data_IF_068426661557
#
_entry.id   IF_068426661557
#
_cell.length_a   1.000
_cell.length_b   1.000
_cell.length_c   1.000
_cell.angle_alpha   90.00
_cell.angle_beta   90.00
_cell.angle_gamma   90.00
#
_symmetry.space_group_name_H-M   'P 1'
#
loop_
_entity.id
_entity.type
_entity.pdbx_description
1 polymer ?
#
# COMPACT_ATOMS: atom_id res chain seq x y z
N UNK A 1 -53.99 -5.13 -17.39
CA UNK A 1 -53.59 -3.99 -16.64
C UNK A 1 -53.62 -4.02 -14.99
N UNK A 2 -54.82 -5.61 -14.90
CA UNK A 2 -54.04 -5.69 -13.54
C UNK A 2 -53.29 -6.53 -12.42
N UNK A 3 -52.76 -7.17 -13.76
CA UNK A 3 -51.51 -8.39 -13.33
C UNK A 3 -50.21 -7.28 -12.98
N UNK A 4 -49.90 -6.19 -13.81
CA UNK A 4 -49.00 -5.26 -13.44
C UNK A 4 -49.16 -4.39 -12.50
N UNK A 5 -50.24 -3.99 -11.35
CA UNK A 5 -51.00 -3.06 -10.22
C UNK A 5 -50.34 -4.06 -9.49
N UNK A 6 -50.49 -5.45 -9.24
CA UNK A 6 -50.40 -6.48 -8.19
C UNK A 6 -49.14 -6.77 -8.39
N UNK A 7 -48.23 -6.94 -9.32
CA UNK A 7 -46.53 -6.93 -9.67
C UNK A 7 -45.92 -5.63 -8.63
N UNK A 8 -46.41 -4.45 -9.06
CA UNK A 8 -45.76 -3.30 -8.27
C UNK A 8 -46.53 -3.28 -6.87
N UNK A 9 -47.58 -3.94 -6.57
CA UNK A 9 -47.66 -3.16 -4.91
C UNK A 9 -47.16 -4.31 -4.50
N UNK A 10 -46.86 -5.84 -4.99
CA UNK A 10 -45.87 -6.78 -4.51
C UNK A 10 -44.49 -6.53 -4.35
N UNK A 11 -43.98 -5.55 -4.86
CA UNK A 11 -42.75 -5.07 -4.64
C UNK A 11 -42.52 -3.88 -4.07
N UNK A 12 -43.78 -3.34 -3.98
CA UNK A 12 -44.38 -1.97 -2.59
C UNK A 12 -43.98 -2.77 -1.65
N UNK A 13 -44.62 -3.93 -0.62
CA UNK A 13 -45.03 -4.13 0.38
C UNK A 13 -43.46 -4.74 0.54
N UNK A 14 -42.48 -5.57 -0.21
CA UNK A 14 -41.03 -6.04 0.31
C UNK A 14 -40.20 -5.20 0.12
N UNK A 15 -40.25 -3.71 0.39
CA UNK A 15 -39.50 -2.33 0.32
C UNK A 15 -39.99 -1.10 0.67
N UNK A 16 -40.58 -1.29 1.41
CA UNK A 16 -41.32 -0.27 2.41
C UNK A 16 -41.13 0.34 3.27
N UNK A 17 -39.56 0.22 4.15
CA UNK A 17 -39.21 2.14 5.21
C UNK A 17 -38.13 1.93 4.54
N UNK A 18 -38.57 3.46 4.39
CA UNK A 18 -37.58 4.21 3.70
C UNK A 18 -36.21 4.37 4.38
N UNK A 19 -35.33 4.33 3.13
CA UNK A 19 -34.14 4.11 4.03
C UNK A 19 -33.40 5.63 4.25
N UNK A 20 -33.38 5.82 5.91
CA UNK A 20 -32.14 7.02 6.51
C UNK A 20 -31.41 6.95 5.67
N UNK A 21 -30.83 8.31 4.66
CA UNK A 21 -29.76 8.14 4.50
C UNK A 21 -28.46 8.59 5.98
N UNK A 22 -28.31 7.32 6.04
CA UNK A 22 -27.34 7.09 7.45
C UNK A 22 -25.76 7.72 6.97
N UNK A 23 -24.99 8.79 7.29
CA UNK A 23 -23.58 9.37 7.16
C UNK A 23 -22.96 7.73 7.70
N UNK A 24 -23.43 7.00 8.66
CA UNK A 24 -22.70 5.75 9.03
C UNK A 24 -22.80 4.75 8.02
N UNK A 25 -21.63 3.93 7.60
CA UNK A 25 -21.52 2.95 6.68
C UNK A 25 -21.35 1.57 7.59
N UNK A 26 -22.16 0.74 7.15
CA UNK A 26 -22.36 -1.05 7.73
C UNK A 26 -21.45 -1.47 6.83
N UNK A 27 -20.47 -2.29 8.07
CA UNK A 27 -19.03 -3.42 7.80
C UNK A 27 -19.23 -4.57 8.29
N UNK A 28 -19.68 -5.64 7.01
CA UNK A 28 -19.55 -6.56 7.39
C UNK A 28 -17.96 -7.67 6.75
N UNK A 29 -17.25 -7.22 6.39
CA UNK A 29 -16.46 -8.41 5.99
C UNK A 29 -14.90 -7.23 6.36
N UNK A 30 -13.63 -8.03 6.89
CA UNK A 30 -12.87 -7.67 7.26
C UNK A 30 -11.86 -7.12 6.18
N UNK A 31 -12.53 -7.28 4.88
CA UNK A 31 -11.86 -6.34 3.39
C UNK A 31 -12.04 -5.17 3.48
N UNK A 32 -13.52 -4.97 3.85
CA UNK A 32 -14.46 -3.61 3.86
C UNK A 32 -13.86 -2.45 5.47
N UNK A 33 -14.10 -3.28 6.17
CA UNK A 33 -13.05 -2.89 7.43
C UNK A 33 -11.82 -1.98 7.04
N UNK A 34 -10.81 -2.74 6.36
CA UNK A 34 -9.62 -2.68 5.78
C UNK A 34 -9.39 -1.88 5.01
N UNK A 35 -10.20 -1.35 4.08
CA UNK A 35 -10.79 -0.41 2.84
C UNK A 35 -11.35 0.86 3.72
N UNK A 36 -12.14 0.80 4.64
CA UNK A 36 -12.89 1.99 5.26
C UNK A 36 -11.45 2.92 6.27
N UNK A 37 -10.12 1.76 6.59
CA UNK A 37 -9.51 2.44 7.38
C UNK A 37 -8.09 3.22 5.98
N UNK A 38 -7.69 2.35 5.37
CA UNK A 38 -7.08 2.99 4.56
C UNK A 38 -7.35 4.48 3.38
N UNK A 39 -9.09 4.47 3.59
CA UNK A 39 -9.83 5.57 2.13
C UNK A 39 -9.53 6.41 2.85
N UNK A 40 -9.48 6.57 4.49
CA UNK A 40 -9.99 7.90 5.42
C UNK A 40 -8.58 8.85 5.56
N UNK A 41 -7.40 7.91 5.75
CA UNK A 41 -5.94 8.54 5.90
C UNK A 41 -5.77 8.95 7.30
N UNK A 42 -4.91 10.22 7.15
CA UNK A 42 -4.59 11.31 8.01
C UNK A 42 -5.54 11.88 8.56
N UNK A 43 -6.05 12.23 7.51
CA UNK A 43 -7.13 13.59 6.97
C UNK A 43 -8.50 13.51 8.27
N UNK A 44 -9.23 12.16 8.22
CA UNK A 44 -10.49 12.15 8.54
C UNK A 44 -10.24 11.15 9.58
N UNK A 45 -10.70 11.38 11.26
CA UNK A 45 -11.14 10.11 12.02
C UNK A 45 -12.03 9.11 11.50
N UNK A 46 -11.55 7.69 11.60
CA UNK A 46 -12.75 6.54 11.32
C UNK A 46 -13.35 6.36 12.60
N UNK A 47 -14.64 6.57 12.72
CA UNK A 47 -14.92 6.21 14.33
C UNK A 47 -15.81 4.84 13.98
N UNK A 48 -15.59 3.81 14.84
CA UNK A 48 -16.37 2.54 14.66
C UNK A 48 -16.93 2.33 15.72
N UNK A 49 -18.23 1.68 15.48
CA UNK A 49 -19.71 1.36 16.08
C UNK A 49 -19.80 -0.19 16.17
N UNK A 50 -19.08 -0.78 17.37
CA UNK A 50 -19.09 -2.55 17.65
C UNK A 50 -20.58 -2.95 18.16
N UNK A 51 -21.24 -3.35 17.79
CA UNK A 51 -22.89 -3.49 17.97
C UNK A 51 -23.17 -4.74 18.26
N UNK A 52 -24.23 -4.86 18.73
CA UNK A 52 -25.29 -5.99 18.51
C UNK A 52 -26.57 -6.27 18.55
N UNK A 53 -27.21 -7.17 17.56
CA UNK A 53 -28.92 -6.97 17.45
C UNK A 53 -29.78 -7.06 19.07
N UNK A 54 -28.92 -7.86 19.26
CA UNK A 54 -29.68 -8.11 21.06
C UNK A 54 -29.24 -7.39 22.51
N UNK A 55 -28.08 -6.52 21.75
CA UNK A 55 -27.69 -5.67 22.61
C UNK A 55 -28.59 -4.11 23.31
N UNK A 56 -29.34 -4.07 24.14
CA UNK A 56 -30.24 -2.90 24.85
C UNK A 56 -29.59 -1.77 24.51
N UNK A 57 -28.02 -1.71 25.30
CA UNK A 57 -27.66 -0.52 25.76
C UNK A 57 -27.50 -0.06 24.23
N UNK A 58 -27.00 -0.59 23.10
CA UNK A 58 -26.39 -0.04 21.60
C UNK A 58 -27.57 0.30 21.43
N UNK A 59 -29.05 -0.17 21.42
CA UNK A 59 -30.04 0.98 20.89
C UNK A 59 -30.37 2.25 21.74
N UNK A 60 -29.60 2.39 22.88
CA UNK A 60 -30.11 3.62 23.44
C UNK A 60 -28.94 4.62 23.31
N UNK A 61 -27.13 4.23 22.21
CA UNK A 61 -26.89 4.80 22.07
C UNK A 61 -26.12 4.98 20.18
N UNK A 62 -27.10 4.13 19.65
CA UNK A 62 -27.31 4.92 18.54
C UNK A 62 -27.67 6.06 17.70
N UNK A 63 -29.04 6.10 18.17
CA UNK A 63 -29.22 7.96 18.01
C UNK A 63 -27.99 8.66 18.30
N UNK A 64 -27.11 8.86 19.01
CA UNK A 64 -26.50 9.86 19.31
C UNK A 64 -25.51 9.49 18.43
N UNK A 65 -24.66 8.61 18.08
CA UNK A 65 -23.94 8.13 17.14
C UNK A 65 -24.35 8.48 15.50
N UNK A 66 -25.33 8.45 15.14
CA UNK A 66 -26.03 8.97 14.05
C UNK A 66 -25.82 10.58 13.74
N UNK A 67 -26.04 11.30 14.92
CA UNK A 67 -26.52 12.37 14.71
C UNK A 67 -24.84 13.11 14.62
N UNK A 68 -23.65 12.51 15.63
CA UNK A 68 -22.55 12.64 15.65
C UNK A 68 -21.96 12.60 14.19
N UNK A 69 -22.53 11.06 13.01
CA UNK A 69 -21.99 10.77 11.96
C UNK A 69 -22.45 12.03 10.62
N UNK A 70 -23.39 12.70 11.05
CA UNK A 70 -24.85 13.40 10.25
C UNK A 70 -23.63 14.99 10.25
N UNK A 71 -23.44 15.22 11.70
CA UNK A 71 -22.47 16.48 12.11
C UNK A 71 -21.03 16.52 11.80
N UNK A 72 -20.39 15.69 11.01
CA UNK A 72 -19.36 15.17 11.04
C UNK A 72 -18.77 14.83 9.72
N UNK A 73 -20.09 14.29 8.76
CA UNK A 73 -19.98 13.70 7.69
C UNK A 73 -18.69 14.34 6.47
N UNK A 74 -18.45 15.49 6.40
CA UNK A 74 -17.08 16.15 5.94
C UNK A 74 -15.82 15.73 6.50
N UNK A 75 -16.42 15.50 7.47
CA UNK A 75 -14.35 15.67 8.82
C UNK A 75 -14.41 14.34 9.47
N UNK A 76 -15.01 13.28 9.15
CA UNK A 76 -14.80 12.25 9.75
C UNK A 76 -15.86 11.36 9.16
N UNK A 77 -15.00 9.75 9.17
CA UNK A 77 -16.28 8.86 8.49
C UNK A 77 -16.48 7.95 9.66
N UNK A 78 -17.64 7.78 9.60
CA UNK A 78 -18.65 6.72 10.59
C UNK A 78 -18.92 5.31 9.93
N UNK A 79 -18.30 4.34 10.96
CA UNK A 79 -18.64 2.89 10.37
C UNK A 79 -19.42 2.11 11.70
N UNK A 80 -20.31 1.18 11.35
CA UNK A 80 -20.96 0.65 11.95
C UNK A 80 -20.23 -1.06 11.84
N UNK A 81 -20.31 -1.78 12.50
CA UNK A 81 -19.70 -3.72 12.73
C UNK A 81 -20.44 -4.14 14.08
N UNK A 82 -21.78 -5.08 12.82
CA UNK A 82 -22.18 -5.97 13.90
C UNK A 82 -21.38 -6.59 14.27
N UNK A 83 -21.38 -7.36 15.88
CA UNK A 83 -20.23 -8.49 15.99
C UNK A 83 -20.63 -9.61 15.96
N UNK A 84 -21.89 -10.25 15.40
CA UNK A 84 -22.71 -11.35 14.95
C UNK A 84 -22.73 -11.75 13.54
N UNK A 85 -22.63 -10.40 12.56
CA UNK A 85 -22.13 -10.16 10.84
C UNK A 85 -20.84 -10.42 10.67
N UNK A 86 -19.85 -9.40 11.32
CA UNK A 86 -18.78 -8.98 11.46
C UNK A 86 -17.74 -10.02 12.27
N UNK A 87 -18.24 -11.31 13.12
CA UNK A 87 -17.08 -11.75 13.68
C UNK A 87 -15.49 -11.61 13.68
N UNK A 88 -15.10 -11.69 12.35
CA UNK A 88 -13.77 -11.87 12.28
C UNK A 88 -13.05 -10.36 12.71
N UNK A 89 -13.89 -9.36 12.00
CA UNK A 89 -13.61 -8.02 12.78
C UNK A 89 -13.71 -7.91 13.90
N UNK A 90 -14.88 -8.00 14.20
CA UNK A 90 -14.65 -7.91 15.97
C UNK A 90 -13.61 -8.33 16.88
N UNK A 91 -13.02 -9.66 16.71
CA UNK A 91 -12.07 -10.60 17.00
C UNK A 91 -10.83 -9.89 16.52
N UNK A 92 -10.70 -9.70 15.96
CA UNK A 92 -9.75 -8.70 15.22
C UNK A 92 -9.11 -7.12 16.23
N UNK A 93 -9.87 -6.64 16.13
CA UNK A 93 -10.45 -5.48 16.94
C UNK A 93 -10.33 -5.82 18.76
N UNK A 94 -10.57 -6.93 18.89
CA UNK A 94 -10.65 -7.27 20.23
C UNK A 94 -11.98 -6.81 21.25
N UNK A 95 -12.61 -6.81 20.60
CA UNK A 95 -13.77 -6.15 21.06
C UNK A 95 -14.60 -7.64 21.88
N UNK A 96 -14.74 -7.01 23.10
CA UNK A 96 -15.09 -8.07 24.28
C UNK A 96 -16.65 -7.72 24.87
N UNK A 97 -16.67 -6.59 24.79
CA UNK A 97 -18.35 -6.09 25.06
C UNK A 97 -18.76 -4.62 23.95
N UNK A 98 -19.53 -4.75 24.11
CA UNK A 98 -20.99 -3.84 23.34
C UNK A 98 -22.16 -3.24 24.04
N UNK A 99 -22.11 -1.61 23.73
CA UNK A 99 -21.13 -1.12 22.25
C UNK A 99 -20.28 -0.83 22.80
N UNK A 100 -18.91 -0.99 21.98
CA UNK A 100 -17.77 -0.48 21.48
C UNK A 100 -17.18 0.16 20.57
N UNK A 101 -16.62 1.87 21.05
CA UNK A 101 -16.84 2.66 19.91
C UNK A 101 -14.82 2.99 19.57
N UNK A 102 -14.34 2.28 18.55
CA UNK A 102 -13.25 2.83 18.20
C UNK A 102 -12.72 3.83 17.31
N UNK A 103 -11.59 4.49 17.35
CA UNK A 103 -11.47 5.94 16.54
C UNK A 103 -10.02 5.30 15.98
N UNK A 104 -9.68 5.17 14.93
CA UNK A 104 -9.01 5.20 13.92
C UNK A 104 -8.38 6.68 13.43
N UNK A 105 -7.23 7.23 13.06
CA UNK A 105 -6.38 7.61 12.12
C UNK A 105 -5.26 7.42 11.58
N UNK A 106 -5.06 7.56 10.25
CA UNK A 106 -4.29 6.79 9.01
C UNK A 106 -4.03 5.15 9.35
N UNK A 107 -5.37 4.72 10.00
CA UNK A 107 -5.74 3.37 9.37
C UNK A 107 -4.78 2.44 11.10
N UNK A 108 -4.56 3.35 11.96
CA UNK A 108 -3.93 2.97 13.73
C UNK A 108 -5.73 3.11 14.34
N UNK A 109 -5.68 2.19 15.46
CA UNK A 109 -6.82 2.53 16.30
C UNK A 109 -5.76 3.85 17.41
N UNK A 110 -6.54 4.95 17.33
CA UNK A 110 -6.09 5.92 18.36
C UNK A 110 -7.16 6.38 19.97
N UNK A 111 -7.99 5.83 20.01
CA UNK A 111 -8.55 5.83 21.18
C UNK A 111 -10.02 4.76 21.16
N UNK A 112 -10.34 4.65 22.18
CA UNK A 112 -11.54 3.77 22.24
C UNK A 112 -12.81 4.31 23.38
N UNK A 113 -13.44 3.69 23.73
CA UNK A 113 -15.02 3.86 24.08
C UNK A 113 -15.85 2.93 24.36
N UNK A 114 -15.47 1.93 25.94
CA UNK A 114 -17.01 1.18 26.15
C UNK A 114 -18.08 1.64 26.60
N UNK A 115 -19.54 1.34 26.13
CA UNK A 115 -20.48 2.02 27.08
C UNK A 115 -21.33 2.64 26.33
N UNK A 116 -22.62 2.70 27.13
CA UNK A 116 -23.78 3.66 25.67
C UNK A 116 -23.47 4.90 27.17
N UNK A 117 -23.15 5.87 26.56
CA UNK A 117 -22.68 7.36 26.95
C UNK A 117 -22.89 8.01 25.75
N UNK A 118 -23.87 8.48 25.43
CA UNK A 118 -23.80 9.70 23.86
C UNK A 118 -23.02 10.65 24.48
N UNK A 119 -22.30 11.40 25.63
CA UNK A 119 -22.08 12.23 25.74
C UNK A 119 -20.13 12.58 26.04
N UNK A 120 -19.78 11.20 26.61
CA UNK A 120 -18.59 10.91 26.70
C UNK A 120 -18.44 10.81 25.04
N UNK A 121 -19.33 9.54 23.95
CA UNK A 121 -18.98 9.33 22.64
C UNK A 121 -19.05 10.79 22.15
N UNK A 122 -19.36 11.67 21.89
CA UNK A 122 -19.48 13.36 21.54
C UNK A 122 -18.36 13.65 21.96
N UNK A 123 -17.92 13.61 23.09
CA UNK A 123 -16.75 14.29 23.52
C UNK A 123 -15.36 13.59 22.74
N UNK A 124 -15.26 12.77 22.72
CA UNK A 124 -14.34 11.39 21.88
C UNK A 124 -14.38 11.95 20.80
N UNK A 125 -15.14 12.18 20.03
CA UNK A 125 -15.52 12.08 18.49
C UNK A 125 -14.69 13.66 17.88
N UNK A 126 -15.82 14.64 19.46
CA UNK A 126 -15.34 16.22 18.52
C UNK A 126 -13.72 16.53 18.74
N UNK A 127 -13.26 15.98 19.96
CA UNK A 127 -11.89 16.23 20.36
C UNK A 127 -11.05 15.13 19.05
N UNK A 128 -11.40 14.14 18.81
CA UNK A 128 -10.29 13.77 17.61
C UNK A 128 -10.73 14.10 16.08
N UNK A 129 -12.16 14.64 16.03
CA UNK A 129 -11.96 15.67 14.72
C UNK A 129 -11.36 16.60 14.80
N UNK A 130 -11.28 18.08 15.81
CA UNK A 130 -10.45 18.74 16.18
C UNK A 130 -8.86 18.68 15.99
N UNK A 131 -8.25 17.34 16.43
CA UNK A 131 -7.08 16.99 16.20
C UNK A 131 -6.77 17.02 14.82
N UNK A 132 -7.40 15.62 14.05
CA UNK A 132 -6.93 15.52 13.10
C UNK A 132 -6.85 16.53 11.59
N UNK A 133 -8.10 17.72 12.04
CA UNK A 133 -7.88 19.06 11.55
C UNK A 133 -6.56 19.70 11.71
N UNK A 134 -5.95 19.99 13.39
CA UNK A 134 -4.89 20.24 13.26
C UNK A 134 -3.80 19.81 12.64
N UNK A 135 -3.56 18.63 12.95
CA UNK A 135 -2.30 17.57 12.04
C UNK A 135 -2.35 17.61 10.59
N UNK A 136 -3.46 17.94 9.49
CA UNK A 136 -4.04 17.94 8.85
C UNK A 136 -3.54 19.56 8.06
N UNK A 137 -3.45 20.43 9.01
CA UNK A 137 -2.92 21.65 8.80
C UNK A 137 -1.41 22.17 8.70
N UNK A 138 -1.15 21.86 9.65
CA UNK A 138 0.71 21.36 10.20
C UNK A 138 1.29 20.39 9.18
N UNK A 139 0.30 19.59 8.60
CA UNK A 139 1.33 19.26 7.14
C UNK A 139 0.80 19.97 6.21
N UNK A 140 0.05 21.14 5.50
CA UNK A 140 0.07 22.06 4.49
C UNK A 140 0.75 23.21 4.76
N UNK A 141 0.87 23.69 5.77
CA UNK A 141 2.29 25.05 5.74
C UNK A 141 3.91 24.49 5.72
N UNK A 142 4.05 22.86 6.08
CA UNK A 142 5.48 22.43 6.10
C UNK A 142 5.48 22.25 4.30
N UNK A 143 4.63 22.43 3.19
CA UNK A 143 4.85 22.12 1.67
C UNK A 143 5.05 23.17 0.89
N UNK A 144 5.51 24.82 1.17
CA UNK A 144 5.96 25.29 0.30
C UNK A 144 7.45 26.05 0.51
N UNK A 145 8.24 25.08 -0.28
CA UNK A 145 10.03 25.34 -0.24
C UNK A 145 10.52 24.73 -1.06
N UNK A 146 10.96 24.31 -2.05
CA UNK A 146 11.34 23.73 -3.21
C UNK A 146 13.18 23.15 -2.79
N UNK A 147 13.10 22.09 -3.71
CA UNK A 147 14.54 21.54 -3.72
C UNK A 147 15.77 21.66 -3.12
N UNK A 148 16.07 20.56 -2.51
CA UNK A 148 17.49 20.45 -1.75
C UNK A 148 17.58 19.57 -0.65
N UNK A 149 18.64 18.76 -0.98
CA UNK A 149 18.51 17.65 0.57
C UNK A 149 18.97 18.08 1.53
N UNK A 150 18.42 17.63 3.05
CA UNK A 150 18.42 17.25 4.09
C UNK A 150 17.33 16.87 5.01
N UNK A 151 17.54 15.73 5.24
CA UNK A 151 17.75 15.59 6.72
C UNK A 151 17.58 17.11 7.79
N UNK A 152 16.36 16.19 8.68
CA UNK A 152 15.60 16.65 9.66
C UNK A 152 14.81 15.81 10.47
N UNK A 153 15.95 15.46 11.73
CA UNK A 153 14.65 14.92 13.22
C UNK A 153 14.08 15.86 13.39
N UNK A 154 12.98 15.27 14.42
CA UNK A 154 12.45 15.84 15.33
C UNK A 154 11.30 15.85 15.74
N UNK A 155 10.63 14.84 16.65
CA UNK A 155 9.42 14.81 16.86
C UNK A 155 8.72 13.48 17.67
N UNK A 156 9.18 13.68 18.80
CA UNK A 156 8.94 11.86 19.82
C UNK A 156 7.71 12.28 20.14
N UNK A 157 6.64 11.32 19.73
CA UNK A 157 4.71 11.35 20.42
C UNK A 157 5.21 9.86 19.95
N UNK A 158 4.60 9.50 21.46
CA UNK A 158 4.56 7.57 20.83
C UNK A 158 3.72 6.83 19.94
N UNK A 159 4.23 6.27 19.10
CA UNK A 159 3.86 5.42 18.39
C UNK A 159 3.74 4.30 19.02
N UNK A 160 2.59 3.50 19.57
CA UNK A 160 2.34 2.09 19.94
C UNK A 160 1.68 1.07 19.23
N UNK A 161 2.15 -0.27 19.10
CA UNK A 161 2.35 -0.86 17.69
C UNK A 161 2.19 -2.13 17.76
N UNK A 162 2.15 -2.27 16.37
CA UNK A 162 1.09 -3.91 15.90
C UNK A 162 1.67 -4.60 14.83
N UNK A 163 1.68 -5.52 14.25
CA UNK A 163 2.42 -6.14 13.38
C UNK A 163 1.90 -5.36 11.81
N UNK A 164 2.46 -5.39 11.18
CA UNK A 164 2.38 -4.21 9.97
C UNK A 164 1.27 -5.40 9.29
N UNK A 165 0.70 -5.06 9.07
CA UNK A 165 -0.77 -5.94 8.17
C UNK A 165 -0.73 -5.61 6.64
N UNK A 166 -0.61 -4.73 6.08
CA UNK A 166 -0.51 -3.90 5.05
C UNK A 166 0.77 -3.66 4.22
N UNK A 167 1.09 -3.91 2.65
CA UNK A 167 2.32 -3.22 2.23
C UNK A 167 2.15 -1.92 2.67
N UNK A 168 3.64 -1.47 2.55
CA UNK A 168 4.25 -0.05 2.55
C UNK A 168 4.28 0.37 0.40
N UNK A 169 4.29 1.40 0.32
CA UNK A 169 3.62 1.51 -1.24
C UNK A 169 4.43 3.03 -1.48
N UNK A 170 5.12 2.70 -2.64
CA UNK A 170 5.49 4.07 -3.02
C UNK A 170 4.75 5.25 -3.64
N UNK A 171 4.13 6.00 -3.60
CA UNK A 171 3.47 6.84 -4.23
C UNK A 171 3.68 8.47 -4.65
N UNK A 172 4.80 8.83 -4.57
CA UNK A 172 5.44 9.85 -4.61
C UNK A 172 5.25 9.64 -6.01
N UNK A 173 5.23 11.02 -6.77
CA UNK A 173 5.68 11.32 -8.37
C UNK A 173 4.67 12.06 -9.23
N UNK A 174 5.21 12.49 -10.17
CA UNK A 174 4.52 13.64 -10.81
C UNK A 174 4.31 12.82 -12.41
N UNK A 175 2.95 12.65 -13.08
CA UNK A 175 2.67 11.65 -14.26
C UNK A 175 2.82 12.57 -15.33
N UNK A 176 2.71 13.87 -14.96
CA UNK A 176 2.58 15.12 -15.99
C UNK A 176 4.66 14.70 -16.66
N UNK A 177 5.22 15.49 -15.51
CA UNK A 177 6.66 15.27 -15.93
C UNK A 177 7.53 13.94 -15.90
N UNK A 178 6.88 12.89 -15.52
CA UNK A 178 7.20 11.55 -16.41
C UNK A 178 6.98 11.39 -17.60
N UNK A 179 5.37 11.65 -18.15
CA UNK A 179 5.55 11.60 -19.61
C UNK A 179 5.82 12.60 -20.73
N UNK A 180 6.31 13.65 -19.89
CA UNK A 180 6.95 14.48 -20.55
C UNK A 180 8.47 13.91 -21.25
N UNK A 181 8.84 13.22 -19.76
CA UNK A 181 10.57 12.59 -20.17
C UNK A 181 10.26 11.60 -21.32
N UNK A 182 9.20 10.89 -21.09
CA UNK A 182 8.95 9.56 -22.06
C UNK A 182 9.11 10.14 -23.41
N UNK A 183 8.12 10.59 -23.50
CA UNK A 183 8.02 12.10 -24.87
C UNK A 183 9.39 12.46 -25.68
N UNK A 184 9.97 12.84 -24.63
CA UNK A 184 11.22 13.40 -25.13
C UNK A 184 12.36 12.33 -25.75
N UNK A 185 12.57 11.17 -24.82
CA UNK A 185 12.74 9.77 -25.07
C UNK A 185 12.52 9.14 -26.64
N UNK A 186 11.12 9.22 -26.34
CA UNK A 186 10.43 8.50 -27.97
C UNK A 186 11.06 9.41 -29.13
N UNK A 187 11.17 10.91 -28.60
CA UNK A 187 11.32 11.42 -30.05
C UNK A 187 12.74 11.25 -30.63
N UNK A 188 14.03 11.18 -29.32
CA UNK A 188 15.58 11.05 -29.87
C UNK A 188 15.57 9.71 -30.15
N UNK A 189 14.29 8.31 -29.99
CA UNK A 189 14.00 7.78 -31.00
C UNK A 189 13.77 7.25 -32.19
N UNK A 190 12.56 8.42 -32.27
CA UNK A 190 12.33 8.66 -33.50
C UNK A 190 13.41 9.28 -34.77
N UNK A 191 13.76 10.13 -33.85
CA UNK A 191 15.12 11.33 -34.43
C UNK A 191 16.38 10.04 -35.30
N UNK A 192 16.72 9.01 -34.30
CA UNK A 192 17.68 8.32 -34.72
C UNK A 192 17.24 7.31 -35.52
N UNK A 193 16.19 6.69 -35.52
CA UNK A 193 15.33 5.58 -36.81
C UNK A 193 14.75 6.17 -37.94
N UNK A 194 15.38 7.18 -38.53
CA UNK A 194 14.81 7.96 -39.63
C UNK A 194 15.52 7.11 -40.60
N UNK A 195 15.20 5.82 -41.01
CA UNK A 195 15.11 4.76 -42.00
C UNK A 195 14.33 3.88 -42.26
N UNK A 196 13.19 3.40 -42.26
CA UNK A 196 12.40 2.11 -42.51
C UNK A 196 10.74 2.71 -42.62
N UNK A 197 10.04 2.46 -43.93
CA UNK A 197 8.96 2.99 -44.51
C UNK A 197 7.43 2.09 -43.77
N UNK A 198 6.90 3.35 -44.03
CA UNK A 198 5.31 2.94 -43.97
C UNK A 198 4.81 2.55 -44.39
N UNK A 199 4.03 1.35 -44.28
CA UNK A 199 3.26 -0.06 -44.41
C UNK A 199 3.94 -1.39 -44.37
N UNK A 200 3.11 -2.06 -43.45
CA UNK A 200 2.57 -3.21 -43.65
C UNK A 200 1.73 -3.56 -42.28
N UNK A 201 0.71 -3.98 -42.42
CA UNK A 201 0.04 -4.53 -41.46
C UNK A 201 0.53 -6.01 -40.64
N UNK A 202 0.56 -6.46 -39.31
CA UNK A 202 1.11 -7.89 -38.99
C UNK A 202 1.40 -7.68 -38.01
N UNK A 203 0.72 -8.76 -36.72
CA UNK A 203 0.64 -8.89 -35.59
C UNK A 203 2.43 -9.43 -35.60
N UNK A 204 3.27 -8.76 -34.77
CA UNK A 204 4.58 -9.87 -34.62
C UNK A 204 5.80 -8.56 -34.60
N UNK A 205 5.63 -7.73 -34.06
CA UNK A 205 7.42 -7.00 -33.96
C UNK A 205 6.61 -5.46 -32.91
N UNK A 206 6.89 -5.49 -31.73
CA UNK A 206 6.87 -4.57 -30.50
C UNK A 206 8.15 -4.02 -31.31
N UNK A 207 7.52 -2.78 -32.01
CA UNK A 207 8.87 -1.89 -32.13
C UNK A 207 9.39 -0.76 -31.46
N UNK A 208 10.65 -0.16 -32.50
CA UNK A 208 11.58 0.38 -30.99
C UNK A 208 11.04 1.99 -29.88
N UNK A 209 9.93 2.34 -30.62
CA UNK A 209 9.07 3.17 -30.60
C UNK A 209 7.71 3.29 -29.91
N UNK A 210 6.49 4.33 -29.59
CA UNK A 210 5.91 4.45 -29.86
C UNK A 210 5.18 5.49 -30.41
N UNK A 211 3.90 4.97 -31.08
CA UNK A 211 3.07 5.80 -32.31
C UNK A 211 2.37 6.83 -31.23
N UNK A 212 1.72 7.63 -32.44
CA UNK A 212 1.29 8.60 -31.63
C UNK A 212 -0.18 8.48 -31.07
N UNK A 213 -0.63 7.31 -31.48
CA UNK A 213 -2.25 6.70 -30.68
C UNK A 213 -1.57 6.30 -29.29
N UNK A 214 -0.27 5.46 -29.53
CA UNK A 214 -0.22 4.56 -27.68
C UNK A 214 0.30 6.00 -26.84
N UNK A 215 1.02 7.34 -27.45
CA UNK A 215 1.65 8.38 -26.58
C UNK A 215 0.45 9.16 -25.92
N UNK A 216 -0.80 9.19 -27.18
CA UNK A 216 -1.84 9.57 -26.71
C UNK A 216 -2.64 8.69 -25.41
N UNK A 217 -2.57 7.56 -25.43
CA UNK A 217 -2.83 6.14 -24.52
C UNK A 217 -2.48 7.04 -23.01
N UNK A 218 -0.86 7.46 -23.60
CA UNK A 218 -0.22 7.44 -22.10
C UNK A 218 -0.10 8.75 -21.46
N UNK A 219 -0.36 9.82 -22.10
CA UNK A 219 -1.37 11.61 -21.82
C UNK A 219 -2.18 11.17 -21.18
N UNK A 220 -3.28 10.45 -21.60
CA UNK A 220 -4.64 10.38 -20.73
C UNK A 220 -4.94 9.32 -19.53
N UNK A 221 -3.54 8.75 -19.95
CA UNK A 221 -3.69 7.59 -18.34
C UNK A 221 -3.00 9.03 -17.35
N UNK A 222 -1.98 9.98 -17.81
CA UNK A 222 -1.30 10.87 -16.85
C UNK A 222 -2.31 12.08 -16.45
N UNK A 223 -3.41 11.94 -17.23
CA UNK A 223 -4.49 13.14 -16.88
C UNK A 223 -5.15 12.21 -15.63
N UNK A 224 -5.65 11.04 -15.68
CA UNK A 224 -5.93 10.33 -14.47
C UNK A 224 -5.33 10.08 -13.34
N UNK A 225 -4.24 10.03 -13.35
CA UNK A 225 -3.67 9.89 -12.32
C UNK A 225 -3.17 11.03 -11.69
N UNK A 226 -3.63 12.48 -12.47
CA UNK A 226 -2.95 13.75 -11.60
C UNK A 226 -4.93 14.23 -11.22
N UNK A 227 -5.92 13.77 -11.55
CA UNK A 227 -7.21 14.11 -11.56
C UNK A 227 -7.52 14.06 -9.73
N UNK A 228 -8.39 14.95 -9.74
CA UNK A 228 -8.53 15.88 -8.19
C UNK A 228 -10.01 16.19 -8.27
N UNK A 229 -11.20 15.51 -7.65
CA UNK A 229 -10.84 13.73 -7.11
C UNK A 229 -10.69 13.23 -8.21
N UNK A 230 -10.15 11.72 -7.81
CA UNK A 230 -9.84 10.73 -8.64
C UNK A 230 -11.35 10.38 -9.49
N UNK A 231 -11.08 9.73 -11.09
CA UNK A 231 -12.02 10.04 -11.54
C UNK A 231 -13.06 8.48 -10.41
N UNK A 232 -14.57 8.15 -10.61
CA UNK A 232 -15.10 7.30 -10.23
C UNK A 232 -14.38 5.89 -11.31
N UNK A 233 -14.31 4.65 -10.37
CA UNK A 233 -14.37 3.46 -11.06
C UNK A 233 -14.97 3.41 -11.99
N UNK A 234 -14.92 3.75 -13.25
CA UNK A 234 -15.64 3.43 -14.26
C UNK A 234 -15.20 1.61 -15.29
N UNK A 235 -16.19 1.34 -15.97
CA UNK A 235 -15.93 0.14 -16.90
C UNK A 235 -14.58 0.17 -17.74
N UNK A 236 -14.14 -0.71 -17.62
CA UNK A 236 -12.56 -0.54 -18.03
C UNK A 236 -12.55 0.00 -19.57
N UNK A 237 -11.91 0.95 -19.28
CA UNK A 237 -11.13 2.15 -20.13
C UNK A 237 -10.20 1.46 -21.45
N UNK A 238 -11.16 1.62 -22.62
CA UNK A 238 -9.76 0.62 -23.58
C UNK A 238 -8.79 1.68 -23.53
N UNK A 239 -8.41 2.91 -23.28
CA UNK A 239 -7.39 3.57 -22.89
C UNK A 239 -6.66 3.20 -21.90
N UNK A 240 -7.01 2.24 -20.72
CA UNK A 240 -6.22 2.33 -19.83
C UNK A 240 -5.37 0.95 -20.64
N UNK A 241 -5.91 -0.03 -20.95
CA UNK A 241 -5.47 -1.19 -21.82
C UNK A 241 -4.49 -0.81 -22.70
N UNK A 242 -4.76 0.47 -23.41
CA UNK A 242 -3.70 0.61 -24.63
C UNK A 242 -2.04 1.34 -23.63
N UNK A 243 -2.82 2.28 -22.95
CA UNK A 243 -1.64 2.71 -21.90
C UNK A 243 -0.35 1.79 -21.30
N UNK A 244 -1.14 0.55 -20.86
CA UNK A 244 -0.76 -0.73 -20.38
C UNK A 244 0.58 -1.59 -21.24
N UNK A 245 -0.46 -1.93 -22.17
CA UNK A 245 0.59 -2.32 -23.59
C UNK A 245 1.83 -1.39 -23.92
N UNK A 246 1.26 0.19 -24.39
CA UNK A 246 2.47 0.76 -24.55
C UNK A 246 3.47 1.04 -23.47
N UNK A 247 3.39 0.92 -22.53
CA UNK A 247 4.54 1.17 -21.35
C UNK A 247 4.70 -0.28 -21.41
N UNK A 248 4.66 -1.51 -21.31
CA UNK A 248 4.98 -2.83 -21.16
C UNK A 248 5.41 -2.70 -22.67
N UNK A 249 5.41 -2.88 -23.85
CA UNK A 249 6.66 -2.33 -24.26
C UNK A 249 7.63 -1.96 -24.45
N UNK A 250 7.67 -0.33 -23.70
CA UNK A 250 8.87 0.37 -23.45
C UNK A 250 9.64 -0.32 -22.26
N UNK A 251 9.18 -0.92 -21.53
CA UNK A 251 9.93 -1.94 -20.72
C UNK A 251 10.53 -3.30 -21.20
N UNK A 252 9.93 -3.51 -21.98
CA UNK A 252 10.38 -4.55 -22.55
C UNK A 252 11.32 -4.18 -23.61
N UNK A 253 11.17 -3.63 -24.63
CA UNK A 253 11.95 -3.21 -25.67
C UNK A 253 13.10 -2.18 -25.72
N UNK A 254 12.80 -1.28 -24.39
CA UNK A 254 13.69 0.19 -24.52
C UNK A 254 14.77 -0.37 -23.96
N UNK A 255 16.43 0.49 -24.25
CA UNK A 255 17.02 0.40 -23.16
C UNK A 255 16.79 0.56 -21.68
N UNK A 256 17.49 -0.19 -20.72
CA UNK A 256 17.22 0.19 -19.49
C UNK A 256 17.36 1.51 -18.49
N UNK A 257 18.49 2.16 -19.67
CA UNK A 257 18.74 3.75 -19.35
C UNK A 257 17.20 4.54 -19.95
N UNK A 258 16.69 4.15 -20.96
CA UNK A 258 15.40 5.04 -21.54
C UNK A 258 14.57 4.92 -20.70
N UNK A 259 14.00 3.28 -20.67
CA UNK A 259 12.95 2.48 -20.10
C UNK A 259 12.64 3.27 -18.63
N UNK A 260 13.06 3.85 -18.09
CA UNK A 260 12.51 4.48 -16.62
C UNK A 260 11.30 4.98 -16.30
N UNK A 261 11.22 6.26 -17.09
CA UNK A 261 10.01 6.64 -16.86
C UNK A 261 8.60 5.47 -17.44
N UNK A 262 8.39 4.62 -17.65
CA UNK A 262 7.33 3.83 -18.06
C UNK A 262 7.36 2.95 -17.02
N UNK A 263 8.23 2.27 -16.42
CA UNK A 263 8.00 2.07 -14.89
C UNK A 263 7.92 2.45 -14.02
N UNK A 264 8.43 4.17 -14.12
CA UNK A 264 7.72 5.27 -12.93
C UNK A 264 6.38 5.29 -13.14
N UNK A 265 5.59 5.28 -14.48
CA UNK A 265 4.43 5.48 -14.74
C UNK A 265 3.37 3.85 -14.44
N UNK A 266 3.60 3.40 -14.93
CA UNK A 266 3.25 1.62 -14.33
C UNK A 266 2.80 2.09 -12.56
N UNK A 267 4.23 2.32 -11.84
CA UNK A 267 4.00 1.97 -10.66
C UNK A 267 3.24 3.04 -9.80
N UNK A 268 2.90 4.20 -10.50
CA UNK A 268 1.84 4.69 -10.21
C UNK A 268 1.06 4.29 -10.70
N UNK A 269 0.45 4.21 -11.97
CA UNK A 269 -0.79 3.41 -12.27
C UNK A 269 -1.28 1.99 -11.54
N UNK A 270 -0.68 1.40 -10.55
CA UNK A 270 -1.09 0.21 -9.63
C UNK A 270 -1.69 1.11 -8.36
N UNK A 271 -1.43 2.24 -8.14
CA UNK A 271 -2.36 3.42 -6.90
C UNK A 271 -3.93 3.18 -7.73
N UNK A 272 -4.24 3.61 -8.69
CA UNK A 272 -5.58 3.55 -9.28
C UNK A 272 -6.24 2.82 -9.72
N UNK A 273 -7.61 2.29 -8.95
CA UNK A 273 -8.42 0.89 -9.46
C UNK A 273 -8.68 0.35 -11.11
N UNK A 274 -8.71 1.48 -11.59
CA UNK A 274 -8.88 1.81 -13.00
C UNK A 274 -8.22 1.08 -13.92
N UNK A 275 -7.26 1.50 -13.67
CA UNK A 275 -5.53 1.24 -14.78
C UNK A 275 -4.99 0.13 -14.00
N UNK A 276 -5.00 -0.02 -12.86
CA UNK A 276 -4.71 -1.81 -11.95
C UNK A 276 -5.12 -2.52 -12.52
N UNK A 277 -6.83 -2.87 -13.14
CA UNK A 277 -7.73 -3.72 -13.47
C UNK A 277 -6.81 -3.80 -15.25
N UNK A 278 -6.48 -3.00 -16.18
CA UNK A 278 -5.59 -2.85 -16.84
C UNK A 278 -4.24 -3.54 -16.98
N UNK A 279 -3.77 -3.62 -15.87
CA UNK A 279 -2.18 -4.03 -15.53
C UNK A 279 -2.61 -5.60 -15.16
N UNK A 280 -3.55 -6.04 -14.10
CA UNK A 280 -3.67 -7.34 -13.87
C UNK A 280 -3.38 -8.08 -15.23
N UNK A 281 -4.36 -7.64 -16.29
CA UNK A 281 -4.43 -8.54 -17.49
C UNK A 281 -3.37 -8.54 -18.10
N UNK A 282 -2.30 -8.15 -18.29
CA UNK A 282 -0.39 -8.15 -18.12
C UNK A 282 -0.18 -9.22 -17.61
N UNK A 283 -0.57 -9.63 -16.42
CA UNK A 283 -0.15 -10.43 -15.74
C UNK A 283 1.45 -11.22 -15.20
N UNK A 284 1.97 -11.97 -15.58
CA UNK A 284 3.62 -12.24 -15.29
C UNK A 284 4.73 -11.60 -16.55
N UNK A 285 3.61 -10.96 -17.56
CA UNK A 285 5.17 -10.69 -18.66
C UNK A 285 4.85 -8.87 -17.82
N UNK A 286 4.44 -8.17 -17.22
CA UNK A 286 4.52 -7.23 -16.50
C UNK A 286 5.71 -7.68 -15.40
N UNK A 287 5.28 -8.62 -14.70
CA UNK A 287 6.17 -9.00 -13.63
C UNK A 287 8.10 -9.41 -14.22
N UNK A 288 8.13 -10.07 -15.31
CA UNK A 288 9.29 -10.69 -15.89
C UNK A 288 9.72 -9.38 -16.63
N UNK A 289 9.15 -8.19 -16.76
CA UNK A 289 9.71 -7.41 -17.55
C UNK A 289 10.35 -5.77 -16.70
N UNK A 290 9.51 -6.39 -15.38
CA UNK A 290 9.93 -5.36 -14.51
C UNK A 290 11.23 -6.21 -13.67
N UNK A 291 11.41 -7.62 -13.60
CA UNK A 291 12.45 -8.07 -13.38
C UNK A 291 13.50 -7.76 -14.06
N UNK A 292 13.55 -7.85 -15.84
CA UNK A 292 14.02 -7.40 -16.29
C UNK A 292 15.05 -6.06 -15.88
N UNK A 293 14.55 -5.49 -15.79
CA UNK A 293 14.74 -3.72 -15.45
C UNK A 293 15.26 -3.62 -13.75
N UNK A 294 14.61 -4.77 -12.76
CA UNK A 294 15.06 -4.36 -11.93
C UNK A 294 16.28 -5.31 -11.21
N UNK A 295 16.53 -5.94 -12.14
CA UNK A 295 17.47 -7.01 -11.65
C UNK A 295 18.56 -7.14 -13.34
N UNK A 296 18.75 -6.64 -14.68
CA UNK A 296 19.34 -6.77 -16.16
C UNK A 296 20.64 -6.54 -15.21
N UNK A 297 21.93 -6.95 -15.81
CA UNK A 297 23.48 -6.98 -16.03
C UNK A 297 23.55 -5.86 -16.81
N UNK A 298 23.88 -4.64 -16.10
CA UNK A 298 23.92 -3.29 -15.98
C UNK A 298 22.84 -2.35 -16.50
N UNK A 299 21.84 -2.91 -15.88
CA UNK A 299 21.10 -1.52 -15.85
C UNK A 299 21.25 -0.73 -14.67
N UNK A 300 21.17 0.57 -14.91
CA UNK A 300 21.50 1.95 -14.16
C UNK A 300 20.45 1.69 -12.95
N UNK A 301 21.42 2.00 -11.59
CA UNK A 301 20.64 1.59 -10.34
C UNK A 301 19.03 2.85 -9.94
N UNK A 302 19.21 3.86 -10.89
CA UNK A 302 17.84 4.28 -10.21
C UNK A 302 16.62 3.94 -11.33
N UNK A 303 16.84 3.00 -12.25
CA UNK A 303 16.20 1.92 -13.32
C UNK A 303 15.83 0.75 -12.28
N UNK A 304 17.06 0.29 -11.77
CA UNK A 304 16.67 -0.92 -10.64
C UNK A 304 15.95 -0.26 -9.29
N UNK A 305 15.43 0.40 -9.11
CA UNK A 305 14.71 1.26 -7.41
C UNK A 305 13.89 1.60 -7.83
N UNK A 306 13.48 2.26 -9.78
CA UNK A 306 12.13 2.39 -9.83
C UNK A 306 11.48 0.97 -10.14
N UNK A 307 12.03 -0.72 -10.28
CA UNK A 307 12.11 -1.42 -10.97
C UNK A 307 11.12 -2.08 -9.54
N UNK A 308 12.24 -2.36 -8.62
CA UNK A 308 11.91 -2.59 -7.27
C UNK A 308 10.56 -1.56 -6.66
N UNK A 309 10.12 -0.63 -6.67
CA UNK A 309 9.41 0.12 -6.48
C UNK A 309 7.95 0.29 -6.92
N UNK A 310 8.22 -0.18 -8.33
CA UNK A 310 7.01 -1.04 -8.82
C UNK A 310 6.59 -2.74 -8.51
N UNK A 311 7.60 -3.37 -8.22
CA UNK A 311 7.45 -4.51 -7.74
C UNK A 311 6.77 -4.23 -6.28
N UNK A 312 7.56 -3.20 -5.34
CA UNK A 312 6.77 -3.30 -4.06
C UNK A 312 5.14 -3.01 -4.02
N UNK A 313 5.02 -1.92 -4.83
CA UNK A 313 3.08 -1.76 -5.12
C UNK A 313 2.63 -2.50 -5.84
N UNK A 314 2.82 -4.09 -6.73
CA UNK A 314 2.12 -4.46 -6.45
C UNK A 314 1.22 -5.59 -5.73
N UNK A 315 1.80 -5.42 -4.78
CA UNK A 315 1.61 -5.77 -3.32
C UNK A 315 0.82 -4.91 -2.96
N UNK A 316 0.06 -4.06 -3.11
CA UNK A 316 -1.22 -2.90 -2.91
C UNK A 316 -2.11 -4.10 -2.60
N UNK A 317 -2.58 -5.03 -4.19
CA UNK A 317 -4.04 -5.57 -3.89
C UNK A 317 -3.47 -7.10 -4.17
N UNK A 318 -4.45 -7.72 -3.86
CA UNK A 318 -4.48 -9.27 -3.90
C UNK A 318 -3.99 -9.60 -4.84
N UNK A 319 -5.03 -9.35 -6.50
CA UNK A 319 -4.61 -9.60 -7.73
C UNK A 319 -3.28 -9.40 -8.46
N UNK A 320 -2.70 -8.23 -7.67
CA UNK A 320 -1.92 -7.92 -8.44
C UNK A 320 -0.31 -8.95 -7.70
N UNK A 321 -0.84 -8.95 -6.02
CA UNK A 321 0.60 -9.67 -5.33
C UNK A 321 -0.02 -11.36 -6.22
N UNK A 322 -0.73 -11.67 -6.23
CA UNK A 322 -0.88 -12.56 -7.36
C UNK A 322 0.40 -13.12 -8.71
N UNK A 323 0.63 -11.67 -8.89
CA UNK A 323 1.23 -11.75 -10.37
C UNK A 323 2.80 -11.92 -9.72
N UNK A 324 2.99 -11.78 -8.48
CA UNK A 324 4.17 -12.23 -7.61
C UNK A 324 4.60 -13.19 -7.48
N UNK A 325 3.47 -14.22 -7.27
CA UNK A 325 4.10 -15.37 -6.99
C UNK A 325 4.81 -16.74 -7.38
N UNK A 326 4.44 -17.09 -8.86
CA UNK A 326 4.98 -17.40 -9.72
C UNK A 326 7.12 -17.11 -10.06
N UNK A 327 7.03 -15.47 -9.40
CA UNK A 327 8.11 -15.12 -9.84
C UNK A 327 9.03 -14.87 -8.03
N UNK A 328 8.56 -15.37 -7.08
CA UNK A 328 8.77 -14.87 -5.68
C UNK A 328 10.43 -15.10 -5.66
N UNK A 329 10.93 -16.25 -5.64
CA UNK A 329 11.81 -16.81 -5.68
C UNK A 329 13.02 -16.22 -6.27
N UNK A 330 13.15 -15.94 -7.63
CA UNK A 330 13.31 -14.76 -8.32
C UNK A 330 13.49 -13.34 -7.89
N UNK A 331 12.50 -12.62 -7.41
CA UNK A 331 12.43 -11.72 -6.65
C UNK A 331 13.02 -11.42 -5.66
N UNK A 332 12.68 -12.73 -5.08
CA UNK A 332 13.95 -12.29 -3.21
C UNK A 332 15.48 -12.42 -3.60
N UNK A 333 15.42 -13.59 -3.99
CA UNK A 333 17.12 -13.59 -4.99
C UNK A 333 17.89 -12.18 -4.81
N UNK A 334 17.05 -11.71 -5.85
CA UNK A 334 17.45 -10.19 -6.43
C UNK A 334 17.56 -8.90 -5.67
N UNK A 335 16.61 -9.25 -4.82
CA UNK A 335 16.65 -8.46 -3.24
C UNK A 335 17.64 -8.33 -2.56
N UNK A 336 18.01 -9.88 -2.56
CA UNK A 336 19.54 -10.65 -1.76
C UNK A 336 20.72 -9.91 -2.75
N UNK A 337 20.84 -9.64 -4.21
CA UNK A 337 21.71 -9.38 -4.87
C UNK A 337 22.01 -7.78 -4.35
N UNK A 338 21.02 -7.27 -4.03
CA UNK A 338 20.93 -6.03 -4.62
C UNK A 338 21.39 -4.78 -2.79
N UNK A 339 21.69 -5.72 -1.79
CA UNK A 339 21.92 -5.42 -0.43
C UNK A 339 23.72 -4.89 -0.53
N UNK A 340 24.57 -5.18 -1.81
CA UNK A 340 26.06 -4.32 -1.57
C UNK A 340 26.03 -3.00 -2.77
N UNK A 341 24.59 -2.98 -3.20
CA UNK A 341 24.04 -1.83 -3.89
C UNK A 341 24.77 0.08 -3.43
N UNK A 342 25.64 0.39 -3.86
CA UNK A 342 26.13 1.54 -3.32
C UNK A 342 25.03 2.93 -3.11
N UNK A 343 24.10 2.65 -3.46
CA UNK A 343 22.68 3.59 -3.44
C UNK A 343 21.76 3.40 -2.45
N UNK A 344 21.92 4.05 -1.85
CA UNK A 344 20.58 3.90 -0.44
C UNK A 344 19.24 3.67 -0.92
N UNK A 345 18.46 4.84 -1.90
CA UNK A 345 17.03 4.18 -2.39
C UNK A 345 17.09 3.01 -3.17
N UNK A 346 17.99 2.63 -3.66
CA UNK A 346 18.06 0.61 -4.11
C UNK A 346 17.85 -0.05 -3.29
N UNK A 347 18.51 0.17 -2.12
CA UNK A 347 18.82 -1.03 -0.62
C UNK A 347 17.12 -0.43 0.11
N UNK A 348 16.60 0.61 0.10
CA UNK A 348 15.43 1.04 0.67
C UNK A 348 14.50 0.45 0.10
N UNK A 349 14.53 0.36 -1.52
CA UNK A 349 13.35 -0.24 -2.25
C UNK A 349 12.94 -1.75 -2.28
N UNK A 350 14.56 -2.48 -1.99
CA UNK A 350 14.33 -3.89 -1.80
C UNK A 350 14.12 -4.03 -0.38
N UNK A 351 14.56 -3.58 0.49
CA UNK A 351 14.13 -3.70 1.90
C UNK A 351 12.43 -3.78 1.75
N UNK A 352 11.84 -2.47 1.19
CA UNK A 352 10.37 -2.92 1.40
C UNK A 352 9.94 -3.18 0.32
N UNK A 353 10.41 -4.58 -0.69
CA UNK A 353 9.77 -5.61 -1.53
C UNK A 353 9.60 -6.68 -0.31
N UNK A 354 11.06 -6.65 0.41
CA UNK A 354 11.05 -8.09 1.25
C UNK A 354 9.88 -7.63 2.43
N UNK A 355 10.04 -7.04 2.91
CA UNK A 355 8.71 -6.42 3.73
C UNK A 355 7.44 -6.51 3.31
N UNK A 356 7.08 -6.18 2.22
CA UNK A 356 5.79 -6.71 1.47
C UNK A 356 4.98 -8.08 1.33
N UNK A 357 6.69 -8.47 0.75
CA UNK A 357 6.57 -10.25 0.87
C UNK A 357 6.48 -10.76 1.54
N UNK A 358 7.10 -10.30 3.13
CA UNK A 358 6.67 -11.04 4.49
C UNK A 358 5.51 -11.03 4.78
N UNK A 359 4.49 -9.55 4.80
CA UNK A 359 3.16 -8.95 5.28
C UNK A 359 2.36 -10.30 4.75
N UNK A 360 2.53 -10.25 3.13
CA UNK A 360 1.72 -11.55 2.21
C UNK A 360 2.28 -12.98 2.58
N UNK A 361 3.04 -13.25 2.93
CA UNK A 361 3.55 -14.66 3.31
C UNK A 361 2.89 -14.95 4.77
N UNK A 362 2.83 -14.15 5.60
CA UNK A 362 2.83 -14.26 7.05
C UNK A 362 1.06 -14.19 7.25
N UNK A 363 0.06 -13.60 5.94
CA UNK A 363 -0.87 -13.54 6.20
C UNK A 363 -1.90 -14.98 5.35
N UNK A 364 -0.51 -15.89 4.67
CA UNK A 364 -0.86 -16.87 3.74
C UNK A 364 -0.86 -18.31 4.43
N UNK A 365 -2.22 -18.98 3.91
CA UNK A 365 -1.62 -20.30 5.06
C UNK A 365 -0.84 -21.01 4.03
N UNK A 366 -0.33 -21.66 5.14
CA UNK A 366 0.72 -23.09 4.71
C UNK A 366 2.01 -22.58 4.13
N UNK A 367 2.07 -21.10 3.41
CA UNK A 367 3.66 -21.07 2.95
C UNK A 367 4.73 -20.68 3.87
N UNK A 368 5.04 -22.32 4.51
CA UNK A 368 5.88 -22.03 5.40
C UNK A 368 7.16 -21.74 4.26
N UNK A 369 7.81 -22.11 3.57
CA UNK A 369 8.56 -22.64 2.21
C UNK A 369 9.09 -20.59 2.31
N UNK A 370 8.17 -20.18 2.00
CA UNK A 370 8.16 -18.68 1.54
C UNK A 370 8.95 -17.65 2.79
N UNK A 371 8.11 -18.27 3.73
CA UNK A 371 8.33 -17.59 5.39
C UNK A 371 10.10 -18.06 5.66
N UNK A 372 10.38 -19.03 5.38
CA UNK A 372 11.83 -19.63 5.54
C UNK A 372 12.59 -18.78 4.96
N UNK A 373 12.32 -18.47 3.40
CA UNK A 373 13.39 -17.82 2.15
C UNK A 373 13.42 -16.61 2.73
N UNK A 374 12.20 -15.95 3.43
CA UNK A 374 12.34 -14.47 3.36
C UNK A 374 12.96 -13.75 5.04
N UNK A 375 13.04 -14.97 5.72
CA UNK A 375 13.31 -14.51 7.36
C UNK A 375 15.15 -14.80 6.36
N UNK A 376 15.26 -15.51 5.85
CA UNK A 376 17.31 -15.83 5.38
C UNK A 376 17.56 -14.67 4.78
N UNK A 377 16.38 -14.19 3.71
CA UNK A 377 16.78 -13.16 2.74
C UNK A 377 16.63 -11.81 3.72
N UNK A 378 16.06 -11.87 4.46
CA UNK A 378 16.35 -10.68 5.83
C UNK A 378 17.75 -10.64 6.59
N UNK A 379 17.83 -11.64 7.25
CA UNK A 379 18.86 -12.20 8.17
C UNK A 379 20.35 -11.42 7.54
N UNK A 380 20.59 -11.96 6.10
CA UNK A 380 21.85 -11.82 5.48
C UNK A 380 21.59 -10.53 4.90
N UNK A 381 20.52 -9.58 4.64
CA UNK A 381 20.43 -8.11 4.53
C UNK A 381 21.30 -7.81 5.83
N UNK A 382 20.58 -8.23 7.01
CA UNK A 382 21.17 -7.12 7.76
C UNK A 382 22.75 -7.71 8.56
N UNK A 383 23.17 -8.87 7.97
CA UNK A 383 24.36 -9.31 8.70
C UNK A 383 25.68 -8.30 7.32
N UNK A 384 25.25 -8.64 6.53
CA UNK A 384 26.20 -7.58 4.97
C UNK A 384 26.02 -6.28 5.64
N UNK A 385 24.96 -5.29 5.71
CA UNK A 385 25.23 -4.25 5.96
C UNK A 385 25.88 -3.91 7.31
N UNK A 386 25.59 -4.66 8.51
CA UNK A 386 26.34 -4.65 9.93
C UNK A 386 27.97 -4.92 9.80
N UNK A 387 28.23 -5.86 8.45
CA UNK A 387 29.87 -5.97 8.70
C UNK A 387 30.47 -5.13 7.47
N UNK A 388 29.80 -4.08 7.08
CA UNK A 388 30.32 -2.72 6.87
C UNK A 388 31.34 -2.00 7.49
N UNK A 389 32.09 -1.25 7.19
CA UNK A 389 32.85 -0.61 8.10
C UNK A 389 32.15 0.99 8.40
N UNK A 390 31.89 1.19 9.89
CA UNK A 390 31.22 2.37 10.19
C UNK A 390 31.86 3.50 9.64
N UNK A 391 32.42 3.62 8.40
CA UNK A 391 33.21 5.04 7.89
C UNK A 391 32.21 6.77 7.22
N UNK A 392 30.99 6.51 8.22
CA UNK A 392 30.52 7.44 7.86
C UNK A 392 29.28 7.47 9.15
N UNK A 393 28.51 8.37 9.18
CA UNK A 393 26.91 8.13 10.27
C UNK A 393 26.04 7.47 9.21
N UNK A 394 25.45 6.04 10.03
CA UNK A 394 24.15 5.39 9.04
C UNK A 394 23.35 6.64 8.48
N UNK A 395 23.35 6.68 7.00
CA UNK A 395 22.41 7.35 6.43
C UNK A 395 20.94 6.63 6.73
N UNK A 396 20.59 7.75 7.00
CA UNK A 396 18.90 7.92 7.62
C UNK A 396 17.93 7.05 7.03
N UNK A 397 18.46 6.53 5.42
CA UNK A 397 17.92 5.70 4.43
C UNK A 397 18.35 4.18 4.92
N UNK A 398 19.53 3.96 4.76
CA UNK A 398 20.06 2.69 6.03
C UNK A 398 19.55 2.68 7.08
N UNK A 399 19.53 3.30 7.96
CA UNK A 399 18.26 3.16 8.67
C UNK A 399 17.01 2.54 8.31
N UNK A 400 16.14 3.37 7.86
CA UNK A 400 15.35 3.01 7.79
C UNK A 400 14.74 1.25 6.89
N UNK A 401 15.79 1.34 5.93
CA UNK A 401 16.20 0.12 5.19
C UNK A 401 16.15 -0.80 6.25
N UNK A 402 17.29 -1.19 7.29
CA UNK A 402 17.38 -1.82 8.21
C UNK A 402 15.80 -2.58 9.55
N UNK A 403 15.61 -0.94 9.51
CA UNK A 403 14.19 -1.19 10.38
C UNK A 403 13.24 -1.77 9.16
N UNK A 404 12.93 -2.09 7.83
CA UNK A 404 12.25 -2.51 7.06
C UNK A 404 12.00 -3.81 7.40
N UNK A 405 13.49 -4.21 7.03
CA UNK A 405 14.19 -5.81 7.25
C UNK A 405 13.99 -6.09 8.35
N UNK A 406 14.21 -5.25 9.85
CA UNK A 406 13.81 -6.13 11.03
C UNK A 406 11.87 -6.42 11.60
N UNK A 407 11.18 -5.23 10.55
CA UNK A 407 9.67 -5.31 10.99
C UNK A 407 9.29 -6.56 9.96
N UNK A 408 10.16 -6.68 8.67
CA UNK A 408 9.50 -8.10 8.14
C UNK A 408 10.04 -9.48 8.65
N UNK A 409 11.05 -9.47 9.64
CA UNK A 409 11.36 -10.51 10.06
C UNK A 409 10.66 -10.78 11.75
N UNK A 410 10.06 -9.90 11.92
CA UNK A 410 9.12 -9.87 13.27
C UNK A 410 7.73 -10.00 12.81
N UNK A 411 7.09 -9.50 11.73
CA UNK A 411 5.87 -10.04 11.08
C UNK A 411 5.88 -11.73 10.77
N UNK A 412 6.99 -12.36 10.07
CA UNK A 412 7.24 -13.62 10.11
C UNK A 412 7.17 -14.58 11.51
N UNK A 413 8.26 -14.11 12.52
CA UNK A 413 8.28 -14.62 13.68
C UNK A 413 7.11 -14.94 14.36
N UNK A 414 6.50 -13.50 14.43
CA UNK A 414 4.60 -13.61 15.28
C UNK A 414 3.98 -14.25 14.27
N UNK A 415 4.12 -14.85 12.81
CA UNK A 415 3.03 -15.44 11.88
C UNK A 415 3.80 -16.91 12.88
N UNK A 416 4.83 -17.15 12.93
CA UNK A 416 5.32 -18.40 12.74
C UNK A 416 6.27 -18.92 13.52
N UNK A 417 6.46 -19.79 14.41
CA UNK A 417 7.53 -20.10 15.82
C UNK A 417 8.70 -20.67 15.24
N UNK A 418 8.40 -21.49 13.96
CA UNK A 418 9.51 -22.30 13.31
C UNK A 418 10.59 -21.02 12.42
N UNK A 419 10.09 -19.34 11.95
CA UNK A 419 10.57 -18.45 11.60
C UNK A 419 11.52 -17.98 12.65
N UNK A 420 10.86 -17.90 14.12
CA UNK A 420 11.61 -17.47 15.19
C UNK A 420 12.97 -18.23 15.83
N UNK A 421 12.79 -19.74 15.39
CA UNK A 421 13.82 -20.38 16.03
C UNK A 421 15.22 -20.22 14.19
N UNK A 422 14.47 -20.00 13.30
CA UNK A 422 15.59 -19.67 12.10
C UNK A 422 15.91 -18.39 12.75
N UNK A 423 15.22 -17.41 12.65
CA UNK A 423 16.08 -15.92 13.08
C UNK A 423 16.57 -15.65 13.76
N UNK A 424 16.77 -16.62 14.85
CA UNK A 424 17.79 -16.49 16.41
C UNK A 424 19.42 -17.33 15.83
N UNK A 425 18.98 -18.62 15.39
CA UNK A 425 20.20 -19.40 14.86
C UNK A 425 21.24 -18.33 13.38
N UNK A 426 20.53 -17.77 12.66
CA UNK A 426 20.99 -16.54 11.79
C UNK A 426 21.29 -15.16 12.81
N UNK A 427 21.23 -15.17 13.67
CA UNK A 427 21.77 -13.91 14.65
C UNK A 427 21.03 -12.65 14.41
N UNK A 428 19.72 -12.73 14.01
CA UNK A 428 19.43 -11.74 12.97
C UNK A 428 18.76 -10.04 13.94
N UNK A 429 18.98 -10.54 15.18
CA UNK A 429 18.80 -9.52 16.50
C UNK A 429 19.83 -9.35 16.54
N UNK A 430 21.25 -9.21 17.07
CA UNK A 430 22.23 -8.70 16.59
C UNK A 430 23.09 -8.37 15.69
N UNK A 431 22.66 -8.34 14.36
CA UNK A 431 22.71 -7.52 13.24
C UNK A 431 21.81 -6.19 13.07
N UNK A 432 20.38 -6.51 13.51
CA UNK A 432 19.34 -5.13 14.18
C UNK A 432 19.95 -4.06 14.56
N UNK A 433 20.71 -5.09 15.60
CA UNK A 433 20.54 -4.18 17.20
C UNK A 433 22.36 -3.20 16.45
N UNK A 434 23.01 -3.83 16.03
CA UNK A 434 24.39 -3.41 15.48
C UNK A 434 24.16 -1.85 14.34
N UNK A 435 22.83 -2.40 13.74
CA UNK A 435 22.57 -1.37 12.62
C UNK A 435 21.49 0.22 13.64
N UNK A 436 21.43 -0.24 14.62
CA UNK A 436 20.73 0.98 15.14
C UNK A 436 19.39 0.54 15.00
N UNK A 437 18.56 -0.21 14.33
CA UNK A 437 17.74 -0.89 14.09
C UNK A 437 16.40 -0.90 15.59
N UNK A 438 16.99 -1.23 16.09
CA UNK A 438 16.53 -1.54 17.63
C UNK A 438 16.47 -0.31 18.54
N UNK A 439 17.52 0.47 18.16
CA UNK A 439 17.65 2.53 18.98
C UNK A 439 16.99 3.40 18.71
N UNK A 440 15.99 3.24 17.22
CA UNK A 440 15.12 4.21 16.42
C UNK A 440 14.10 4.03 17.72
N UNK A 441 13.83 5.10 18.66
CA UNK A 441 12.58 5.02 19.61
C UNK A 441 11.55 5.60 19.46
N UNK A 442 10.91 4.65 18.31
CA UNK A 442 9.66 4.59 17.97
C UNK A 442 9.28 3.32 17.85
N UNK A 443 9.63 2.14 19.12
CA UNK A 443 8.80 1.47 19.92
C UNK A 443 8.17 0.08 18.93
N UNK A 444 8.82 -0.43 17.66
CA UNK A 444 8.48 -1.58 16.63
C UNK A 444 7.94 -2.67 17.62
N UNK A 445 7.55 -3.86 17.89
CA UNK A 445 7.53 -4.98 18.08
C UNK A 445 9.02 -5.58 18.02
N UNK A 446 10.16 -5.32 19.52
CA UNK A 446 11.62 -5.77 19.35
C UNK A 446 11.69 -7.13 18.35
N UNK A 447 12.93 -6.97 17.52
CA UNK A 447 13.10 -8.51 17.11
C UNK A 447 13.08 -9.34 18.09
N UNK A 448 13.41 -9.09 19.12
CA UNK A 448 14.31 -9.44 20.63
C UNK A 448 12.50 -10.28 21.30
N UNK A 449 11.54 -9.39 20.95
CA UNK A 449 10.27 -9.75 21.93
C UNK A 449 9.52 -10.85 20.96
N UNK A 450 9.74 -10.76 19.52
CA UNK A 450 9.22 -11.72 18.61
C UNK A 450 9.99 -13.10 18.77
N UNK A 451 11.42 -13.07 19.43
CA UNK A 451 12.25 -13.96 19.30
C UNK A 451 11.80 -14.51 21.07
N UNK A 452 11.32 -14.14 21.55
CA UNK A 452 11.03 -14.91 22.91
C UNK A 452 12.08 -14.58 23.95
N UNK A 453 12.61 -13.59 23.55
CA UNK A 453 13.81 -13.25 24.32
C UNK A 453 13.63 -12.27 26.02
N UNK A 454 13.16 -13.15 26.70
CA UNK A 454 12.87 -11.92 27.94
C UNK A 454 14.04 -10.92 28.33
N UNK A 455 13.41 -10.03 27.97
CA UNK A 455 14.37 -8.40 28.59
C UNK A 455 14.29 -8.28 29.90
#
# INVERSE_FOLDING_TARGET
MADAEIARRLQEEEWGVAAPSSAVQAVRTSAEFVAHLAMAGRRKPVVVDFTATWCGPCAMVAPAFERLAAKHAARAVFLKVDVDDAQEVAQRANVRAMPTFHVYLGGEKVDEMTGADGARLATLVDAWVARAAAEADAAADAGAGGAGASTGVGGRAARRHAPVTAPLLFVEGSAAKIVAKLEELNARRQAAGGAAPAAAGGAGALGDELSGAQLEAVRALARRLAAQPPPPPSLPDPSARAAALALLQCVSCWPADDSFPAVDLLRLALLREGERVALVELGGELVRATLGVACGEGAPPAAQMLGLRLLANCCAHARTAAMLAPHREAIVERCGALRSSERAGTRLAAATVLLNLAVLAANAVGDFEARVQLVSSCAAALEERAAQPAAAAVDAVDSEAAYRLTVAGSTLCLADGECAALARALGMDEHARALGAGALGTGTPKLAEALGEDV
#
